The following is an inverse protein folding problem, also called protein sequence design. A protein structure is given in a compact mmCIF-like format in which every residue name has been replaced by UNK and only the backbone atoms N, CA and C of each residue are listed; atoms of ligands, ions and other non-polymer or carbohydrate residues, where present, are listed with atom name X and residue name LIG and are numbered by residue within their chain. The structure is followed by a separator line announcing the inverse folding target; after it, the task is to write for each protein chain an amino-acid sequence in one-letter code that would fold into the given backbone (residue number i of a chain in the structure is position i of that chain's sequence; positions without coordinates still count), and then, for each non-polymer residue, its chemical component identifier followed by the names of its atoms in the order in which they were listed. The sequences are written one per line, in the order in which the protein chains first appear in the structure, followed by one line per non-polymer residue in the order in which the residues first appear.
data_IF_824322999461
#
_entry.id   IF_824322999461
#
_cell.length_a   1.000
_cell.length_b   1.000
_cell.length_c   1.000
_cell.angle_alpha   90.00
_cell.angle_beta   90.00
_cell.angle_gamma   90.00
#
_symmetry.space_group_name_H-M   'P 1'
#
loop_
_entity.id
_entity.type
_entity.pdbx_description
1 polymer ?
#
# COMPACT_ATOMS: atom_id res chain seq x y z
N UNK A 1 -19.32 14.19 22.64
CA UNK A 1 -18.79 13.11 22.30
C UNK A 1 -19.01 12.85 20.44
N UNK A 2 -18.09 13.45 20.19
CA UNK A 2 -17.76 13.30 18.46
C UNK A 2 -17.25 12.69 17.93
N UNK A 3 -16.46 11.51 18.58
CA UNK A 3 -15.65 10.80 17.75
C UNK A 3 -16.30 9.14 17.61
N UNK A 4 -17.65 9.03 18.54
CA UNK A 4 -18.45 7.94 18.44
C UNK A 4 -18.77 7.53 17.16
N UNK A 5 -19.78 8.55 16.51
CA UNK A 5 -19.93 8.04 15.01
C UNK A 5 -19.29 7.80 14.21
N UNK A 6 -18.07 8.02 14.12
CA UNK A 6 -17.18 7.80 13.18
C UNK A 6 -16.53 6.47 13.12
N UNK A 7 -16.70 5.51 14.62
CA UNK A 7 -16.03 4.61 14.50
C UNK A 7 -17.06 3.38 14.11
N UNK A 8 -18.63 3.95 14.62
CA UNK A 8 -20.30 3.34 14.28
C UNK A 8 -19.98 3.14 12.58
N UNK A 9 -19.95 4.10 11.98
CA UNK A 9 -19.72 3.86 10.71
C UNK A 9 -18.46 2.83 10.13
N UNK A 10 -17.80 2.69 10.74
CA UNK A 10 -16.78 1.80 10.64
C UNK A 10 -16.65 0.75 11.12
N UNK A 11 -17.64 0.18 11.88
CA UNK A 11 -17.54 -0.78 12.53
C UNK A 11 -18.94 -1.57 12.32
N UNK A 12 -19.64 -1.20 11.46
CA UNK A 12 -20.81 -1.63 10.86
C UNK A 12 -20.90 -2.03 9.54
N UNK A 13 -22.15 -2.54 8.48
CA UNK A 13 -22.16 -3.00 7.61
C UNK A 13 -21.14 -3.72 7.11
N UNK A 14 -20.60 -4.65 7.54
CA UNK A 14 -19.44 -5.19 6.71
C UNK A 14 -17.84 -4.57 7.42
N UNK A 15 -17.86 -3.24 7.55
CA UNK A 15 -16.40 -2.71 7.36
C UNK A 15 -15.37 -2.91 8.80
N UNK A 16 -16.15 -3.76 9.84
CA UNK A 16 -15.43 -4.31 10.84
C UNK A 16 -14.74 -5.71 10.47
N UNK A 17 -15.31 -6.00 8.93
CA UNK A 17 -14.26 -7.02 8.56
C UNK A 17 -12.69 -6.49 7.50
N UNK A 18 -13.10 -5.35 7.06
CA UNK A 18 -11.73 -4.46 6.24
C UNK A 18 -11.20 -4.26 7.43
N UNK A 19 -12.02 -3.83 8.44
CA UNK A 19 -10.76 -3.37 9.79
C UNK A 19 -10.32 -4.29 10.11
N UNK A 20 -10.28 -5.67 10.04
CA UNK A 20 -9.81 -6.96 10.90
C UNK A 20 -8.69 -7.07 9.73
N UNK A 21 -9.05 -6.88 8.25
CA UNK A 21 -8.05 -7.57 7.23
C UNK A 21 -7.02 -6.45 7.50
N UNK A 22 -7.10 -5.25 7.80
CA UNK A 22 -6.09 -3.50 7.68
C UNK A 22 -5.48 -4.30 8.73
N UNK A 23 -6.02 -4.81 10.47
CA UNK A 23 -4.95 -5.07 11.16
C UNK A 23 -4.05 -6.54 10.80
N UNK A 24 -4.62 -7.37 10.29
CA UNK A 24 -3.75 -8.32 10.38
C UNK A 24 -2.90 -7.99 8.94
N UNK A 25 -3.27 -7.57 7.82
CA UNK A 25 -2.44 -7.76 6.50
C UNK A 25 -1.72 -6.05 6.47
N UNK A 26 -2.68 -5.18 6.96
CA UNK A 26 -1.23 -4.13 7.09
C UNK A 26 -0.78 -3.99 7.81
N UNK A 27 -0.67 -4.26 8.63
CA UNK A 27 -0.07 -4.45 10.07
C UNK A 27 0.71 -5.66 10.53
N UNK A 28 0.36 -6.29 10.72
CA UNK A 28 0.28 -7.64 11.62
C UNK A 28 1.56 -8.56 10.87
N UNK A 29 0.99 -9.24 9.77
CA UNK A 29 1.89 -9.95 8.71
C UNK A 29 2.64 -9.13 8.20
N UNK A 30 3.10 -8.12 7.64
CA UNK A 30 4.34 -7.57 6.88
C UNK A 30 5.30 -7.38 7.95
N UNK A 31 4.84 -6.70 9.97
CA UNK A 31 5.15 -6.65 10.48
C UNK A 31 6.30 -8.11 11.06
N UNK A 32 5.40 -9.39 11.31
CA UNK A 32 5.89 -10.59 11.69
C UNK A 32 6.58 -11.31 10.66
N UNK A 33 6.77 -10.95 9.70
CA UNK A 33 7.54 -11.10 7.67
C UNK A 33 8.71 -10.17 7.99
N UNK A 34 9.00 -9.14 8.14
CA UNK A 34 9.68 -8.24 8.37
C UNK A 34 10.75 -8.53 9.05
N UNK A 35 10.25 -8.99 10.69
CA UNK A 35 11.21 -9.71 11.58
C UNK A 35 12.63 -10.90 11.02
N UNK A 36 11.74 -11.08 10.58
CA UNK A 36 12.55 -12.58 9.51
C UNK A 36 14.33 -11.69 9.45
N UNK A 37 15.46 -11.76 9.28
CA UNK A 37 16.92 -11.46 8.69
C UNK A 37 16.51 -12.11 7.07
N UNK A 38 16.11 -13.20 7.34
CA UNK A 38 16.46 -13.98 6.16
C UNK A 38 15.06 -14.02 5.12
N UNK A 39 14.26 -13.34 5.63
CA UNK A 39 13.31 -12.73 4.50
C UNK A 39 13.72 -11.71 3.76
N UNK A 40 14.24 -11.05 4.80
CA UNK A 40 14.56 -9.52 3.94
C UNK A 40 15.52 -9.41 3.27
N UNK A 41 16.84 -10.59 3.47
CA UNK A 41 17.80 -10.77 2.28
C UNK A 41 17.40 -11.33 0.81
N UNK A 42 15.80 -11.87 1.34
CA UNK A 42 15.66 -12.42 0.12
C UNK A 42 14.67 -11.17 -0.74
N UNK A 43 15.32 -10.71 -2.39
CA UNK A 43 14.51 -9.85 -2.88
C UNK A 43 13.01 -10.71 -3.42
N UNK A 44 12.87 -12.19 -3.51
CA UNK A 44 11.77 -12.61 -3.75
C UNK A 44 10.74 -12.44 -3.22
N UNK A 45 10.77 -12.62 -1.92
CA UNK A 45 10.32 -12.49 -0.82
C UNK A 45 9.67 -11.38 -0.24
N UNK A 46 10.44 -9.93 -0.42
CA UNK A 46 10.66 -8.88 0.30
C UNK A 46 9.46 -8.52 -1.10
N UNK A 47 9.53 -8.60 -2.10
CA UNK A 47 8.67 -8.39 -3.28
C UNK A 47 7.37 -8.38 -3.05
N UNK A 48 6.78 -9.60 -2.66
CA UNK A 48 5.95 -10.36 -2.11
C UNK A 48 5.38 -9.41 -0.85
N UNK A 49 6.24 -9.05 -0.34
CA UNK A 49 5.42 -8.66 1.06
C UNK A 49 5.07 -6.78 0.70
N UNK A 50 5.98 -6.56 -0.36
CA UNK A 50 5.86 -4.83 -0.68
C UNK A 50 4.48 -4.68 -1.37
N UNK A 51 4.53 -5.77 -2.08
CA UNK A 51 3.08 -6.23 -2.94
C UNK A 51 1.59 -6.29 -1.79
N UNK A 52 1.83 -6.72 -0.97
CA UNK A 52 0.82 -7.45 0.11
C UNK A 52 0.74 -5.50 0.99
N UNK A 53 1.45 -5.09 1.53
CA UNK A 53 1.79 -3.26 1.61
C UNK A 53 1.15 -2.69 1.04
N UNK A 54 1.25 -2.20 -0.49
CA UNK A 54 0.63 -1.81 -1.15
C UNK A 54 -0.67 -2.21 -1.72
N UNK A 55 -0.75 -3.47 -1.66
CA UNK A 55 -2.66 -3.85 -1.77
C UNK A 55 -3.74 -3.11 -0.55
N UNK A 56 -2.73 -3.62 1.00
CA UNK A 56 -3.50 -3.00 2.13
C UNK A 56 -3.65 -2.04 2.05
N UNK A 57 -2.35 -1.21 1.55
CA UNK A 57 -2.39 0.77 1.24
C UNK A 57 -3.65 0.92 0.69
N UNK A 58 -4.00 0.20 -0.53
CA UNK A 58 -5.19 0.84 -1.19
C UNK A 58 -6.86 0.73 -0.63
N UNK A 59 -7.05 -1.25 -0.09
CA UNK A 59 -7.66 -0.97 1.16
C UNK A 59 -7.71 0.21 1.91
N UNK A 60 -6.99 0.10 2.90
CA UNK A 60 -6.12 1.07 3.86
C UNK A 60 -7.61 2.54 3.52
N UNK A 61 -7.00 3.16 2.69
CA UNK A 61 -7.40 4.55 1.78
C UNK A 61 -9.18 4.36 1.61
N UNK A 62 -9.45 3.32 1.08
CA UNK A 62 -10.42 2.54 0.76
C UNK A 62 -11.76 3.12 2.49
N UNK A 63 -11.52 1.86 3.06
CA UNK A 63 -11.73 2.14 3.82
C UNK A 63 -11.79 3.39 5.18
N UNK A 64 -11.14 4.54 4.80
CA UNK A 64 -10.91 5.58 5.23
C UNK A 64 -12.08 6.49 4.58
N UNK A 65 -11.97 6.38 3.42
CA UNK A 65 -12.97 7.68 2.57
C UNK A 65 -14.04 7.34 2.48
N UNK A 66 -14.44 5.97 2.00
CA UNK A 66 -15.92 5.57 1.06
C UNK A 66 -16.79 5.63 2.95
N UNK A 67 -16.67 4.96 3.94
CA UNK A 67 -17.48 5.08 5.02
C UNK A 67 -18.16 6.70 4.84
N UNK A 68 -17.30 7.85 4.86
CA UNK A 68 -17.90 9.06 4.91
C UNK A 68 -18.55 9.64 4.08
N UNK A 69 -18.24 9.14 2.71
CA UNK A 69 -18.86 9.38 1.26
C UNK A 69 -20.29 9.19 1.21
N UNK A 70 -20.45 7.66 1.74
CA UNK A 70 -21.61 7.23 2.10
C UNK A 70 -22.51 7.38 3.34
N UNK A 71 -21.85 8.07 4.40
CA UNK A 71 -22.41 8.53 5.48
C UNK A 71 -22.80 7.19 6.41
N UNK A 72 -22.26 6.33 6.31
CA UNK A 72 -21.92 4.82 6.86
C UNK A 72 -22.74 3.68 6.28
N UNK A 73 -23.00 3.85 4.85
CA UNK A 73 -23.47 2.65 4.08
C UNK A 73 -22.69 0.76 4.10
N UNK A 74 -23.48 0.08 4.05
CA UNK A 74 -22.68 -0.93 4.18
C UNK A 74 -22.15 -0.90 2.74
N UNK A 75 -20.94 -2.24 3.13
CA UNK A 75 -20.02 -2.17 2.32
C UNK A 75 -20.70 -2.79 0.47
N UNK A 76 -20.12 -1.81 -0.18
CA UNK A 76 -20.45 -2.03 -1.68
C UNK A 76 -19.21 -1.39 -2.48
N UNK A 77 -18.34 -2.31 -2.87
CA UNK A 77 -17.43 -1.87 -3.93
C UNK A 77 -17.93 -1.74 -5.09
N UNK A 78 -17.89 -0.58 -5.96
CA UNK A 78 -18.39 -0.25 -7.27
C UNK A 78 -17.05 -0.51 -8.51
N UNK A 79 -17.22 -0.42 -9.60
CA UNK A 79 -16.72 -0.62 -10.27
C UNK A 79 -16.16 0.81 -11.06
N UNK A 80 -16.74 1.95 -10.18
CA UNK A 80 -16.03 3.15 -10.50
C UNK A 80 -15.14 3.52 -9.76
N UNK A 81 -14.58 2.85 -8.65
CA UNK A 81 -14.16 2.17 -7.16
C UNK A 81 -12.65 1.90 -8.27
N UNK A 82 -12.53 0.96 -8.91
CA UNK A 82 -11.77 0.34 -9.54
C UNK A 82 -10.95 1.17 -10.48
N UNK A 83 -12.46 2.01 -11.24
CA UNK A 83 -11.68 2.33 -12.19
C UNK A 83 -10.99 3.97 -12.01
N UNK A 84 -11.43 4.21 -10.93
CA UNK A 84 -10.37 5.56 -9.91
C UNK A 84 -9.22 5.07 -9.47
N UNK A 85 -8.95 3.56 -9.05
CA UNK A 85 -7.81 3.37 -8.53
C UNK A 85 -7.11 3.15 -9.87
N UNK A 86 -7.47 2.35 -11.04
CA UNK A 86 -6.59 2.01 -12.35
C UNK A 86 -6.22 3.16 -12.73
N UNK A 87 -7.51 4.47 -13.01
CA UNK A 87 -7.09 5.59 -13.60
C UNK A 87 -5.89 6.50 -13.20
N UNK A 88 -6.07 6.96 -11.65
CA UNK A 88 -5.11 7.45 -11.05
C UNK A 88 -3.89 7.08 -11.04
N UNK A 89 -3.75 5.68 -10.54
CA UNK A 89 -2.70 4.87 -10.70
C UNK A 89 -2.15 4.37 -11.45
N UNK A 90 -2.76 4.59 -12.75
CA UNK A 90 -2.12 4.24 -14.07
C UNK A 90 -1.50 5.94 -15.02
N UNK A 91 -2.29 6.79 -14.60
CA UNK A 91 -1.61 8.62 -15.03
C UNK A 91 -0.09 8.21 -14.18
N UNK A 92 -0.88 7.83 -12.67
CA UNK A 92 0.89 7.95 -12.17
C UNK A 92 2.26 7.35 -12.63
N UNK A 93 1.31 6.12 -12.79
CA UNK A 93 2.75 5.34 -13.23
C UNK A 93 3.04 5.16 -14.24
N UNK A 94 2.36 6.22 -15.69
CA UNK A 94 3.06 5.99 -16.69
C UNK A 94 3.94 7.10 -16.68
N UNK A 95 3.04 8.29 -15.81
CA UNK A 95 4.18 9.54 -15.71
C UNK A 95 5.40 8.96 -15.24
N UNK A 96 5.47 8.45 -13.79
CA UNK A 96 6.23 8.27 -12.82
C UNK A 96 7.65 7.32 -14.26
N UNK A 97 7.33 6.25 -15.21
CA UNK A 97 7.74 5.41 -15.83
C UNK A 97 8.19 6.14 -17.52
N UNK A 98 7.81 6.94 -17.44
CA UNK A 98 8.21 8.05 -18.28
C UNK A 98 9.29 8.94 -18.09
N UNK A 99 9.52 9.37 -16.63
CA UNK A 99 10.84 10.03 -15.88
C UNK A 99 11.71 9.09 -15.70
N UNK A 100 11.40 8.04 -15.19
CA UNK A 100 12.63 6.86 -14.91
C UNK A 100 13.50 6.90 -16.45
N UNK A 101 12.60 6.40 -17.43
CA UNK A 101 13.42 6.37 -18.77
C UNK A 101 14.31 7.16 -19.23
N UNK A 102 14.14 9.10 -18.77
CA UNK A 102 15.07 9.70 -19.19
C UNK A 102 16.07 10.01 -18.21
N UNK A 103 16.22 8.74 -16.81
CA UNK A 103 17.26 9.38 -16.41
C UNK A 103 18.17 7.90 -16.10
N UNK A 104 19.50 8.08 -15.98
CA UNK A 104 20.33 7.04 -15.26
C UNK A 104 19.70 6.60 -14.10
N UNK A 105 19.37 4.86 -14.17
CA UNK A 105 18.70 4.73 -13.49
C UNK A 105 20.02 3.79 -11.99
N UNK A 106 21.10 4.32 -12.04
CA UNK A 106 22.21 4.17 -11.24
C UNK A 106 22.87 5.24 -10.83
N UNK A 107 22.95 6.28 -10.02
CA UNK A 107 23.51 7.63 -10.21
C UNK A 107 24.73 8.01 -10.68
N UNK A 108 25.49 8.07 -12.10
CA UNK A 108 26.65 8.14 -12.23
C UNK A 108 28.10 8.92 -11.46
N UNK A 109 27.31 9.92 -10.53
CA UNK A 109 27.86 10.81 -9.90
C UNK A 109 28.83 10.76 -8.91
N UNK A 110 27.89 9.58 -8.03
CA UNK A 110 28.38 9.17 -6.74
C UNK A 110 29.58 8.82 -5.94
N UNK A 111 29.85 9.70 -5.32
CA UNK A 111 31.42 9.20 -4.57
C UNK A 111 31.16 7.71 -3.95
N UNK A 112 29.97 7.22 -3.23
CA UNK A 112 29.84 5.87 -3.03
C UNK A 112 29.16 4.56 -3.48
N UNK A 113 28.96 4.56 -4.92
CA UNK A 113 28.45 4.37 -5.93
C UNK A 113 29.44 2.68 -5.60
N UNK A 114 30.90 2.84 -5.85
CA UNK A 114 31.38 1.47 -5.84
C UNK A 114 31.30 1.28 -4.22
N UNK A 115 31.48 1.38 -3.31
CA UNK A 115 31.35 0.89 -2.16
C UNK A 115 29.67 0.83 -2.01
N UNK A 116 28.74 0.54 -2.64
CA UNK A 116 27.75 0.63 -2.53
C UNK A 116 27.58 -0.81 -3.19
N UNK A 117 28.13 -1.24 -4.54
CA UNK A 117 28.15 -2.33 -5.32
C UNK A 117 28.77 -3.65 -4.41
N UNK A 118 30.00 -3.00 -3.89
CA UNK A 118 30.50 -4.24 -3.15
C UNK A 118 29.73 -4.47 -1.96
N UNK A 119 28.99 -3.90 -0.96
CA UNK A 119 27.71 -3.92 -0.26
C UNK A 119 26.79 -4.77 -0.66
N UNK A 120 26.58 -4.80 -2.07
CA UNK A 120 25.71 -5.32 -2.48
C UNK A 120 25.55 -6.87 -2.86
N UNK A 121 26.79 -7.30 -2.99
CA UNK A 121 27.34 -9.04 -3.48
C UNK A 121 27.87 -9.94 -1.79
#
# INVERSE_FOLDING_TARGET
PDEIPWYLERLRGGWQYVALVLVLGHFALPFALLLSRDLKRNAGLLRRVAIIVLAMRVIDVYWFVIPDATKGASLAPGWIDLGALIGLGGIWAAWFLTQLEKRPLVPINDIHIVEALEHGR
#
